data_IF_959678390935
#
_entry.id   IF_959678390935
#
_cell.length_a   1.000
_cell.length_b   1.000
_cell.length_c   1.000
_cell.angle_alpha   90.00
_cell.angle_beta   90.00
_cell.angle_gamma   90.00
#
_symmetry.space_group_name_H-M   'P 1'
#
loop_
_entity.id
_entity.type
_entity.pdbx_description
1 polymer ?
#
# COMPACT_ATOMS: atom_id res chain seq x y z
N UNK A 1 -76.95 7.66 71.67
CA UNK A 1 -76.18 6.68 72.14
C UNK A 1 -75.43 5.34 71.43
N UNK A 2 -74.37 5.09 71.51
CA UNK A 2 -73.31 3.88 71.01
C UNK A 2 -73.59 3.76 69.46
N UNK A 3 -72.74 3.63 68.84
CA UNK A 3 -70.92 2.94 68.84
C UNK A 3 -71.21 1.36 68.19
N UNK A 4 -70.76 1.22 67.33
CA UNK A 4 -69.87 0.12 67.03
C UNK A 4 -70.05 -1.08 65.56
N UNK A 5 -69.50 -1.09 64.66
CA UNK A 5 -68.89 -2.25 63.87
C UNK A 5 -69.49 -3.24 63.16
N UNK A 6 -68.72 -2.81 61.76
CA UNK A 6 -68.37 -4.55 61.46
C UNK A 6 -69.37 -5.64 61.05
N UNK A 7 -69.03 -5.65 59.72
CA UNK A 7 -69.03 -7.22 58.71
C UNK A 7 -68.77 -6.38 57.33
N UNK A 8 -67.70 -7.79 56.91
CA UNK A 8 -67.85 -7.62 55.70
C UNK A 8 -67.99 -8.99 54.75
N UNK A 9 -68.21 -9.15 53.43
CA UNK A 9 -68.59 -9.57 52.38
C UNK A 9 -68.75 -9.09 51.56
N UNK A 10 -68.11 -10.44 50.35
CA UNK A 10 -67.91 -10.02 49.10
C UNK A 10 -68.83 -10.26 47.91
N UNK A 11 -69.23 -9.32 46.94
CA UNK A 11 -70.23 -9.97 46.11
C UNK A 11 -69.58 -9.41 44.40
N UNK A 12 -69.04 -10.37 44.01
CA UNK A 12 -68.88 -10.37 42.32
C UNK A 12 -70.23 -10.26 41.80
N UNK A 13 -70.02 -9.13 40.78
CA UNK A 13 -71.02 -9.17 39.12
C UNK A 13 -71.08 -8.37 38.57
N UNK A 14 -70.19 -7.56 37.86
CA UNK A 14 -70.76 -7.22 36.38
C UNK A 14 -72.05 -6.85 35.85
N UNK A 15 -72.30 -5.36 35.29
CA UNK A 15 -72.81 -5.29 34.44
C UNK A 15 -72.62 -3.43 33.97
N UNK A 16 -71.97 -2.69 32.81
CA UNK A 16 -72.04 -2.44 32.08
C UNK A 16 -72.59 -1.21 31.68
N UNK A 17 -72.46 0.49 31.48
CA UNK A 17 -72.91 0.75 30.68
C UNK A 17 -72.24 2.70 31.21
N UNK A 18 -71.25 3.13 30.24
CA UNK A 18 -71.74 4.72 30.14
C UNK A 18 -70.96 5.76 30.38
N UNK A 19 -69.58 6.31 30.33
CA UNK A 19 -69.39 7.29 29.74
C UNK A 19 -68.19 7.95 28.77
N UNK A 20 -68.08 8.07 27.68
CA UNK A 20 -67.36 9.01 27.09
C UNK A 20 -66.67 9.84 27.66
N UNK A 21 -65.54 10.13 27.89
CA UNK A 21 -65.13 11.52 28.50
C UNK A 21 -63.70 11.41 27.00
N UNK A 22 -64.07 12.33 25.92
CA UNK A 22 -63.20 12.27 25.23
C UNK A 22 -62.54 13.85 25.80
N UNK A 23 -61.52 13.05 26.39
CA UNK A 23 -60.36 14.27 26.81
C UNK A 23 -59.87 15.14 25.03
N UNK A 24 -60.43 15.44 24.31
CA UNK A 24 -59.90 15.86 23.21
C UNK A 24 -58.54 16.81 24.02
N UNK A 25 -57.76 16.38 23.43
CA UNK A 25 -56.36 17.17 24.02
C UNK A 25 -55.99 17.98 22.84
N UNK A 26 -56.78 19.51 23.04
CA UNK A 26 -56.45 20.04 22.58
C UNK A 26 -54.44 20.36 22.69
N UNK A 27 -53.97 19.76 20.63
CA UNK A 27 -52.80 19.77 20.67
C UNK A 27 -52.25 21.66 20.74
N UNK A 28 -51.77 22.16 21.89
CA UNK A 28 -51.24 23.61 22.10
C UNK A 28 -50.58 23.92 20.87
N UNK A 29 -50.59 24.13 19.79
CA UNK A 29 -49.72 24.20 18.62
C UNK A 29 -48.99 25.51 18.67
N UNK A 30 -48.89 26.08 19.64
CA UNK A 30 -48.20 27.05 20.33
C UNK A 30 -46.56 26.89 20.08
N UNK A 31 -45.85 25.73 20.65
CA UNK A 31 -44.39 25.07 20.69
C UNK A 31 -43.97 25.87 19.73
N UNK A 32 -42.63 26.21 19.20
CA UNK A 32 -41.72 26.25 18.06
C UNK A 32 -40.95 25.02 17.98
N UNK A 33 -40.30 25.13 17.37
CA UNK A 33 -39.36 23.65 17.07
C UNK A 33 -38.22 24.16 18.21
N UNK A 34 -38.08 22.80 18.99
CA UNK A 34 -37.65 22.71 20.00
C UNK A 34 -36.65 21.26 20.00
N UNK A 35 -35.52 21.04 21.22
CA UNK A 35 -34.79 19.76 21.65
C UNK A 35 -36.04 19.36 22.50
N UNK A 36 -36.42 17.71 22.53
CA UNK A 36 -37.22 17.01 23.22
C UNK A 36 -36.43 15.71 23.31
N UNK A 37 -36.50 15.38 24.70
CA UNK A 37 -35.44 13.89 25.24
C UNK A 37 -36.53 13.06 26.05
N UNK A 38 -36.60 12.07 25.12
CA UNK A 38 -37.92 10.78 25.12
C UNK A 38 -36.76 9.67 25.08
N UNK A 39 -37.15 8.84 26.43
CA UNK A 39 -36.90 7.31 26.42
C UNK A 39 -35.03 7.22 26.34
N UNK A 40 -34.78 8.52 26.61
CA UNK A 40 -33.22 8.60 26.86
C UNK A 40 -32.16 9.07 25.31
N UNK A 41 -33.24 9.44 24.65
CA UNK A 41 -33.02 9.79 23.11
C UNK A 41 -33.50 11.36 23.30
N UNK A 42 -32.40 12.17 22.22
CA UNK A 42 -32.63 13.15 21.81
C UNK A 42 -33.32 13.95 20.41
N UNK A 43 -34.28 14.90 20.39
CA UNK A 43 -35.59 14.58 18.92
C UNK A 43 -35.24 16.25 19.46
N UNK A 44 -35.45 16.54 17.64
CA UNK A 44 -35.86 18.15 17.75
C UNK A 44 -37.13 17.96 17.15
N UNK A 45 -38.22 18.39 17.90
CA UNK A 45 -39.48 18.54 17.54
C UNK A 45 -40.66 19.33 16.91
N UNK A 46 -41.77 19.85 16.43
CA UNK A 46 -43.05 20.90 16.43
C UNK A 46 -44.10 20.25 16.25
N UNK A 47 -44.53 20.30 17.95
CA UNK A 47 -45.63 18.81 17.90
C UNK A 47 -45.26 17.86 17.63
N UNK A 48 -45.70 16.58 16.51
CA UNK A 48 -45.80 15.79 16.72
C UNK A 48 -44.86 15.68 15.25
N UNK A 49 -44.10 16.65 14.46
CA UNK A 49 -43.24 16.32 13.67
C UNK A 49 -42.07 16.29 14.46
N UNK A 50 -40.90 15.25 13.72
CA UNK A 50 -39.65 15.57 14.18
C UNK A 50 -38.78 15.97 12.97
N UNK A 51 -37.44 16.59 13.23
CA UNK A 51 -36.54 16.67 11.87
C UNK A 51 -35.98 15.79 11.41
N UNK A 52 -35.47 15.29 10.89
CA UNK A 52 -34.57 14.30 9.76
C UNK A 52 -33.31 14.67 8.73
N UNK A 53 -32.23 14.35 8.67
CA UNK A 53 -31.43 14.98 8.42
C UNK A 53 -30.49 16.03 8.87
N UNK A 54 -30.14 16.86 8.35
CA UNK A 54 -29.76 17.70 8.69
C UNK A 54 -30.57 19.15 9.12
N UNK A 55 -29.69 19.89 9.93
CA UNK A 55 -30.64 21.60 10.96
C UNK A 55 -29.49 21.89 10.67
N UNK A 56 -29.49 23.77 10.85
CA UNK A 56 -29.12 24.33 11.73
C UNK A 56 -30.19 24.97 12.48
N UNK A 57 -29.19 25.07 13.63
CA UNK A 57 -30.11 25.07 15.17
C UNK A 57 -29.35 26.18 15.84
N UNK A 58 -29.85 27.50 16.24
CA UNK A 58 -28.70 28.48 16.78
C UNK A 58 -27.33 28.95 16.06
N UNK A 59 -27.08 28.27 14.70
CA UNK A 59 -26.20 28.82 13.56
C UNK A 59 -25.10 27.24 13.95
N UNK A 60 -25.55 26.08 14.44
CA UNK A 60 -24.77 25.12 14.58
C UNK A 60 -25.30 23.80 13.99
N UNK A 61 -24.63 23.09 13.41
CA UNK A 61 -25.38 21.85 12.54
C UNK A 61 -25.64 20.98 13.55
N UNK A 62 -26.63 20.22 13.05
CA UNK A 62 -26.99 18.97 14.00
C UNK A 62 -27.20 17.94 12.62
N UNK A 63 -27.45 16.52 13.25
CA UNK A 63 -27.92 15.98 12.03
C UNK A 63 -28.56 14.63 12.56
N UNK A 64 -29.88 14.83 12.35
CA UNK A 64 -31.20 13.21 13.13
C UNK A 64 -31.50 12.65 12.06
N UNK A 65 -31.22 11.17 12.76
CA UNK A 65 -31.13 10.06 11.72
C UNK A 65 -32.54 10.11 11.00
N UNK A 66 -32.58 9.36 9.76
CA UNK A 66 -33.54 9.63 8.65
C UNK A 66 -34.91 8.58 8.91
N UNK A 67 -35.01 7.60 9.78
CA UNK A 67 -35.96 6.80 9.93
C UNK A 67 -36.42 7.36 11.22
N UNK A 68 -35.75 7.53 12.57
CA UNK A 68 -36.18 7.64 13.74
C UNK A 68 -36.09 8.81 13.84
N UNK A 69 -35.24 9.96 13.33
CA UNK A 69 -35.16 11.93 14.36
C UNK A 69 -34.28 11.64 15.02
N UNK A 70 -33.90 10.47 15.17
CA UNK A 70 -32.80 10.55 16.94
C UNK A 70 -31.07 11.49 16.74
N UNK A 71 -30.77 11.99 17.46
CA UNK A 71 -29.68 12.70 17.24
C UNK A 71 -28.72 12.34 17.06
N UNK A 72 -27.74 12.19 15.88
CA UNK A 72 -26.24 11.78 16.17
C UNK A 72 -24.96 11.80 17.17
N UNK A 73 -24.34 11.29 17.75
CA UNK A 73 -23.40 11.64 17.84
C UNK A 73 -22.13 11.27 17.29
N UNK A 74 -20.62 11.63 17.47
CA UNK A 74 -19.15 10.89 17.18
C UNK A 74 -19.61 10.98 15.67
N UNK A 75 -18.71 9.33 15.38
CA UNK A 75 -18.28 9.44 14.03
C UNK A 75 -19.65 9.02 12.86
N UNK A 76 -19.92 9.56 12.46
CA UNK A 76 -21.04 9.01 10.82
C UNK A 76 -20.47 9.38 9.99
N UNK A 77 -20.96 8.43 9.24
CA UNK A 77 -21.39 8.22 7.63
C UNK A 77 -22.34 8.37 6.90
N UNK A 78 -22.88 9.96 6.69
CA UNK A 78 -23.92 10.56 5.89
C UNK A 78 -23.87 10.98 5.02
N UNK A 79 -25.30 11.36 4.00
CA UNK A 79 -25.05 12.05 3.34
C UNK A 79 -24.68 13.55 3.69
N UNK A 80 -24.00 14.24 2.54
CA UNK A 80 -23.22 16.06 2.89
C UNK A 80 -24.38 16.78 2.89
N UNK A 81 -24.78 17.86 3.41
CA UNK A 81 -26.07 18.87 3.54
C UNK A 81 -26.05 19.45 2.31
N UNK A 82 -27.07 18.94 1.63
CA UNK A 82 -27.67 18.98 0.11
C UNK A 82 -28.73 20.26 0.05
N UNK A 83 -28.85 21.31 -0.05
CA UNK A 83 -29.71 22.08 0.05
C UNK A 83 -31.00 21.23 -0.94
N UNK A 84 -32.16 21.14 0.10
CA UNK A 84 -33.67 20.70 -1.07
C UNK A 84 -33.82 19.53 -0.97
N UNK A 85 -32.51 18.16 -0.83
CA UNK A 85 -32.53 17.14 -0.32
C UNK A 85 -32.20 16.42 0.77
N UNK A 86 -31.19 16.76 1.90
CA UNK A 86 -30.56 16.66 3.12
C UNK A 86 -30.46 17.56 4.20
N UNK A 87 -30.90 19.00 3.69
CA UNK A 87 -30.93 20.28 4.23
C UNK A 87 -32.23 21.17 3.91
N UNK A 88 -33.05 21.64 4.89
CA UNK A 88 -33.58 22.89 4.30
C UNK A 88 -33.12 23.89 3.29
N UNK A 89 -34.07 24.92 2.75
CA UNK A 89 -35.16 24.94 3.07
C UNK A 89 -35.75 24.29 2.09
N UNK A 90 -37.37 23.35 2.04
CA UNK A 90 -37.42 22.28 1.48
C UNK A 90 -39.07 22.78 0.81
N UNK A 91 -38.91 23.73 -0.47
CA UNK A 91 -39.86 24.78 -0.87
C UNK A 91 -41.54 23.55 -0.80
N UNK A 92 -42.39 23.31 -0.47
CA UNK A 92 -43.53 22.48 -0.20
C UNK A 92 -43.70 21.14 0.27
N UNK A 93 -42.05 21.09 1.10
CA UNK A 93 -42.02 19.92 1.77
C UNK A 93 -41.37 18.96 0.67
N UNK A 94 -41.12 19.29 -0.70
CA UNK A 94 -40.99 18.80 -1.60
C UNK A 94 -39.20 18.39 -1.54
N UNK A 95 -38.54 17.24 -1.44
CA UNK A 95 -37.05 16.82 -1.48
C UNK A 95 -37.13 16.77 -3.13
N UNK A 96 -35.63 16.85 -3.30
CA UNK A 96 -35.15 16.78 -4.65
C UNK A 96 -34.70 15.02 -5.18
N UNK A 97 -34.77 15.02 -6.18
CA UNK A 97 -34.49 13.04 -6.31
C UNK A 97 -33.05 12.91 -6.68
N UNK A 98 -32.61 12.17 -6.32
CA UNK A 98 -31.15 11.47 -6.05
C UNK A 98 -31.08 11.93 -4.70
N UNK A 99 -29.81 11.34 -4.48
CA UNK A 99 -29.42 10.90 -2.81
C UNK A 99 -27.89 11.11 -2.68
N UNK A 100 -27.53 12.59 -1.89
CA UNK A 100 -26.00 13.19 -1.65
C UNK A 100 -24.96 12.26 -1.38
N UNK A 101 -23.66 12.29 -2.25
CA UNK A 101 -23.12 11.35 -1.72
C UNK A 101 -23.12 11.24 -0.07
N UNK A 102 -22.55 10.29 0.74
CA UNK A 102 -22.09 10.31 2.28
C UNK A 102 -20.42 10.35 2.48
N UNK A 103 -20.24 11.03 3.36
CA UNK A 103 -18.98 11.74 3.98
C UNK A 103 -18.87 11.13 5.76
N UNK A 104 -17.59 11.14 5.57
CA UNK A 104 -17.43 10.98 7.01
C UNK A 104 -17.42 12.37 8.06
N UNK A 105 -18.08 12.48 8.91
CA UNK A 105 -18.34 13.71 9.71
C UNK A 105 -18.25 13.43 11.30
N UNK A 106 -17.62 14.19 12.29
CA UNK A 106 -17.37 14.14 13.69
C UNK A 106 -18.49 14.98 14.54
N UNK A 107 -19.92 14.57 15.37
CA UNK A 107 -20.10 14.95 15.93
C UNK A 107 -19.33 15.06 17.88
N UNK A 108 -19.55 16.35 18.50
CA UNK A 108 -19.65 16.31 20.09
C UNK A 108 -20.55 15.37 20.28
N UNK A 109 -20.60 15.12 21.74
CA UNK A 109 -21.38 14.37 23.08
C UNK A 109 -23.01 15.05 22.96
N UNK A 110 -22.87 16.02 22.38
CA UNK A 110 -24.24 16.73 22.51
C UNK A 110 -25.01 16.97 21.26
N UNK A 111 -23.88 16.40 19.92
CA UNK A 111 -24.80 16.41 18.69
C UNK A 111 -24.42 17.37 18.02
N UNK A 112 -23.66 18.24 18.09
CA UNK A 112 -23.08 19.37 17.29
C UNK A 112 -21.92 19.19 16.38
N UNK A 113 -21.88 19.37 14.88
CA UNK A 113 -21.13 18.99 13.93
C UNK A 113 -19.77 19.82 14.24
N UNK A 114 -18.58 19.09 14.56
CA UNK A 114 -17.06 19.69 15.02
C UNK A 114 -16.89 20.30 13.47
N UNK A 115 -17.08 21.63 13.45
CA UNK A 115 -16.27 22.23 11.81
C UNK A 115 -15.02 22.48 11.96
N UNK A 116 -14.12 21.02 11.94
CA UNK A 116 -13.01 20.60 12.13
C UNK A 116 -12.42 20.82 10.79
N UNK A 117 -11.08 21.17 10.25
CA UNK A 117 -10.81 21.45 9.23
C UNK A 117 -8.65 21.43 9.54
N UNK A 118 -8.24 20.75 8.47
CA UNK A 118 -7.18 20.02 8.86
C UNK A 118 -7.04 19.17 9.41
N UNK A 119 -5.71 18.73 10.03
CA UNK A 119 -5.12 17.95 10.84
C UNK A 119 -5.86 17.53 12.34
N UNK A 120 -6.30 16.29 12.86
CA UNK A 120 -6.81 16.38 13.94
C UNK A 120 -6.75 14.86 14.44
N UNK A 121 -6.18 14.61 15.75
CA UNK A 121 -6.34 12.94 16.23
C UNK A 121 -7.81 13.11 17.09
N UNK A 122 -8.18 11.93 16.88
CA UNK A 122 -9.26 11.52 16.92
C UNK A 122 -9.36 9.92 17.39
N UNK A 123 -10.53 9.72 18.23
CA UNK A 123 -10.36 8.19 18.11
C UNK A 123 -10.85 7.30 17.46
N UNK A 124 -9.98 6.35 17.08
CA UNK A 124 -10.52 5.15 16.22
C UNK A 124 -12.04 4.58 15.71
N UNK A 125 -12.23 4.83 14.55
CA UNK A 125 -13.75 4.53 13.64
C UNK A 125 -13.86 2.45 14.50
N UNK A 126 -15.04 2.51 14.71
CA UNK A 126 -15.44 1.12 15.27
C UNK A 126 -16.60 0.75 15.36
N UNK A 127 -17.31 -0.72 15.27
CA UNK A 127 -18.85 -0.92 15.43
C UNK A 127 -19.15 0.22 16.80
N UNK A 128 -18.36 0.20 17.64
CA UNK A 128 -18.91 1.19 19.39
C UNK A 128 -18.82 2.69 19.28
N UNK A 129 -17.79 2.87 17.85
CA UNK A 129 -17.14 4.52 18.20
C UNK A 129 -18.30 4.89 16.54
N UNK A 130 -18.95 4.41 15.85
CA UNK A 130 -19.48 5.10 14.34
C UNK A 130 -20.86 4.68 14.82
N UNK A 131 -21.74 5.84 13.72
CA UNK A 131 -23.42 5.73 13.82
C UNK A 131 -23.96 6.12 14.53
N UNK A 132 -23.75 6.33 16.02
CA UNK A 132 -24.05 6.17 17.45
C UNK A 132 -25.37 7.76 17.52
N UNK A 133 -26.06 7.53 18.75
CA UNK A 133 -27.15 8.08 18.87
C UNK A 133 -26.49 8.67 20.02
N UNK A 134 -27.38 9.77 20.10
CA UNK A 134 -27.43 10.27 21.66
C UNK A 134 -28.40 9.78 22.64
N UNK A 135 -27.39 9.58 23.99
CA UNK A 135 -27.92 8.42 25.17
C UNK A 135 -27.91 6.72 24.99
N UNK A 136 -26.82 6.48 23.84
CA UNK A 136 -26.65 5.06 23.45
C UNK A 136 -25.12 5.10 24.51
N UNK A 137 -25.60 3.61 25.16
CA UNK A 137 -24.60 3.42 25.82
C UNK A 137 -23.30 2.48 25.47
N UNK A 138 -22.28 2.85 25.05
CA UNK A 138 -20.91 2.53 24.59
C UNK A 138 -21.34 0.68 25.40
N UNK A 139 -21.01 -0.27 24.53
CA UNK A 139 -20.35 -1.81 25.12
C UNK A 139 -19.07 -1.88 26.43
N UNK A 140 -18.38 -0.84 25.94
CA UNK A 140 -17.13 -1.02 27.11
C UNK A 140 -17.05 -0.16 28.04
N UNK A 141 -18.45 0.58 28.68
CA UNK A 141 -18.47 1.50 29.24
C UNK A 141 -18.68 1.61 30.91
N UNK A 142 -18.78 0.07 31.26
CA UNK A 142 -18.52 -0.21 32.93
C UNK A 142 -16.93 -0.26 33.45
N UNK A 143 -16.25 -0.54 32.66
CA UNK A 143 -14.87 -0.71 33.99
C UNK A 143 -13.51 -0.32 33.06
N UNK A 144 -13.37 0.64 31.79
CA UNK A 144 -12.43 0.83 31.21
C UNK A 144 -12.30 1.91 30.97
N UNK A 145 -12.52 3.53 31.35
CA UNK A 145 -11.95 4.15 31.17
C UNK A 145 -10.41 4.30 30.39
N UNK A 146 -10.02 4.80 29.38
CA UNK A 146 -8.75 4.77 28.63
C UNK A 146 -7.73 3.77 27.93
N UNK A 147 -8.31 3.13 27.45
CA UNK A 147 -7.72 2.67 25.74
C UNK A 147 -8.60 2.81 24.87
N UNK A 148 -9.04 4.24 23.90
CA UNK A 148 -9.49 4.40 23.22
C UNK A 148 -8.12 4.54 21.96
N UNK A 149 -8.11 4.03 21.10
CA UNK A 149 -6.93 3.98 20.68
C UNK A 149 -7.09 5.37 19.32
N UNK A 150 -6.08 6.17 19.29
CA UNK A 150 -6.49 7.52 18.60
C UNK A 150 -5.41 7.37 17.31
N UNK A 151 -6.16 8.11 16.06
CA UNK A 151 -5.08 8.25 15.13
C UNK A 151 -5.29 9.78 13.93
N UNK A 152 -4.85 10.27 13.48
CA UNK A 152 -4.77 11.09 12.73
C UNK A 152 -5.91 11.13 11.49
N UNK A 153 -6.60 12.09 11.09
CA UNK A 153 -7.05 12.17 10.26
C UNK A 153 -7.05 13.92 9.76
N UNK A 154 -7.26 14.21 8.66
CA UNK A 154 -7.60 15.14 7.84
C UNK A 154 -8.85 15.57 7.45
N UNK A 155 -9.43 17.31 8.23
CA UNK A 155 -10.72 17.13 7.34
C UNK A 155 -10.78 18.52 6.24
N UNK A 156 -11.54 18.17 5.12
CA UNK A 156 -11.27 19.50 4.30
C UNK A 156 -12.51 20.34 5.16
N UNK A 157 -12.55 21.50 4.27
CA UNK A 157 -13.11 22.73 4.16
C UNK A 157 -14.84 22.62 4.56
N UNK A 158 -15.18 21.61 4.18
CA UNK A 158 -16.40 21.37 4.57
C UNK A 158 -16.43 20.48 5.57
N UNK A 159 -15.63 20.07 6.38
CA UNK A 159 -15.81 19.74 7.65
C UNK A 159 -15.96 18.55 7.90
N UNK A 160 -15.31 17.19 6.30
CA UNK A 160 -15.81 16.06 6.31
C UNK A 160 -14.06 15.52 6.26
N UNK A 161 -13.89 14.03 6.61
CA UNK A 161 -12.83 13.70 6.04
C UNK A 161 -11.99 13.13 4.58
N UNK A 162 -10.82 13.92 4.34
CA UNK A 162 -10.60 13.50 3.08
C UNK A 162 -10.15 11.80 3.19
N UNK A 163 -9.63 11.50 1.86
CA UNK A 163 -9.45 10.25 1.78
C UNK A 163 -8.20 10.07 0.63
N UNK A 164 -7.55 9.08 0.71
CA UNK A 164 -6.58 8.53 -0.53
C UNK A 164 -5.34 9.75 -0.18
N UNK A 165 -4.62 10.03 -1.62
CA UNK A 165 -3.33 10.61 -1.39
C UNK A 165 -3.82 12.27 -0.86
N UNK A 166 -3.00 13.00 -0.40
CA UNK A 166 -3.25 14.10 0.45
C UNK A 166 -1.84 14.77 0.06
N UNK A 167 -1.51 15.78 -0.35
CA UNK A 167 -0.79 17.07 -0.36
C UNK A 167 -0.79 18.19 0.91
N UNK A 168 0.05 18.02 1.67
CA UNK A 168 -0.22 19.43 2.32
C UNK A 168 1.14 19.05 3.05
N UNK A 169 1.56 20.69 3.65
CA UNK A 169 2.50 20.76 4.28
C UNK A 169 3.98 20.73 3.03
N UNK A 170 4.19 20.28 2.01
CA UNK A 170 5.00 20.53 1.05
C UNK A 170 5.27 18.83 0.81
N UNK A 171 4.22 17.94 1.72
CA UNK A 171 4.87 16.06 1.20
C UNK A 171 3.30 15.65 1.42
N UNK A 172 3.44 14.51 0.47
CA UNK A 172 2.41 13.69 0.40
C UNK A 172 2.14 12.72 1.62
N UNK A 173 1.38 12.53 2.14
CA UNK A 173 0.09 11.54 3.00
C UNK A 173 -1.00 10.52 2.37
N UNK A 174 -0.99 9.49 2.90
CA UNK A 174 -1.94 8.39 2.26
C UNK A 174 -3.13 8.30 3.42
N UNK A 175 -4.64 8.71 3.11
CA UNK A 175 -5.67 8.82 3.92
C UNK A 175 -5.86 7.38 3.66
N UNK A 176 -6.64 6.68 4.40
CA UNK A 176 -6.94 5.49 4.28
C UNK A 176 -8.38 5.62 3.24
N UNK A 177 -8.46 5.19 1.98
CA UNK A 177 -10.10 5.05 1.70
C UNK A 177 -11.11 4.58 2.10
N UNK A 178 -12.10 5.33 2.14
CA UNK A 178 -13.41 4.69 2.26
C UNK A 178 -13.75 3.20 2.63
N UNK A 179 -13.62 2.53 3.05
CA UNK A 179 -14.97 0.99 2.83
C UNK A 179 -15.28 0.82 4.50
N UNK A 180 -16.45 0.65 3.88
CA UNK A 180 -17.57 0.32 4.56
C UNK A 180 -18.61 -1.12 4.59
N UNK A 181 -18.11 -2.33 4.77
CA UNK A 181 -18.53 -3.55 4.90
C UNK A 181 -18.93 -4.10 6.80
N UNK A 182 -20.01 -4.47 6.54
CA UNK A 182 -20.14 -5.56 7.66
C UNK A 182 -19.24 -4.65 8.79
N UNK A 183 -18.05 -5.17 9.46
CA UNK A 183 -17.61 -4.62 11.06
C UNK A 183 -16.29 -3.77 10.62
N UNK A 184 -15.89 -3.26 9.20
CA UNK A 184 -15.14 -2.37 8.99
C UNK A 184 -15.78 -1.43 8.64
N UNK A 185 -15.08 -0.15 9.30
CA UNK A 185 -14.87 1.15 9.05
C UNK A 185 -14.00 2.14 8.91
N UNK A 186 -13.37 1.67 7.70
CA UNK A 186 -12.29 2.53 6.87
C UNK A 186 -13.23 3.58 6.66
N UNK A 187 -11.87 4.86 6.70
CA UNK A 187 -12.14 6.12 5.91
C UNK A 187 -11.07 7.08 6.39
N UNK A 188 -10.10 7.83 6.16
CA UNK A 188 -9.50 9.41 5.98
C UNK A 188 -8.35 8.99 7.50
N UNK A 189 -8.22 7.31 8.07
CA UNK A 189 -7.09 7.01 8.62
C UNK A 189 -5.77 7.43 7.82
N UNK A 190 -4.69 7.82 8.90
CA UNK A 190 -3.38 8.04 8.22
C UNK A 190 -2.53 6.76 7.96
N UNK A 191 -2.48 6.55 7.00
CA UNK A 191 -1.51 5.59 6.92
C UNK A 191 -0.22 5.51 6.88
N UNK A 192 0.50 4.47 6.92
CA UNK A 192 2.11 4.76 7.69
C UNK A 192 2.60 3.05 6.97
N UNK A 193 3.99 3.16 6.77
CA UNK A 193 4.60 1.72 6.33
C UNK A 193 4.34 1.54 5.10
N UNK A 194 4.12 0.41 4.34
CA UNK A 194 3.89 0.26 3.33
C UNK A 194 2.25 -0.26 3.16
N UNK A 195 2.06 0.60 1.76
CA UNK A 195 0.80 0.69 1.34
C UNK A 195 0.40 0.18 -0.57
N UNK A 196 -0.64 -0.56 -0.37
CA UNK A 196 -0.97 -0.67 -1.79
C UNK A 196 -2.06 0.08 -2.07
N UNK A 197 -1.92 0.70 -3.28
CA UNK A 197 -2.70 1.76 -3.81
C UNK A 197 -3.47 1.58 -5.78
N UNK A 198 -4.38 0.86 -5.49
CA UNK A 198 -4.66 0.36 -7.25
C UNK A 198 -3.41 -0.28 -7.91
N UNK A 199 -3.29 -0.98 -7.37
CA UNK A 199 -2.22 -2.34 -7.43
C UNK A 199 -0.66 -1.59 -7.33
N UNK A 200 -0.41 -0.38 -7.05
CA UNK A 200 1.04 0.31 -7.08
C UNK A 200 1.58 0.40 -5.34
N UNK A 201 2.55 -0.17 -5.25
CA UNK A 201 3.26 -0.19 -3.53
C UNK A 201 3.77 1.11 -3.47
N UNK A 202 3.77 1.78 -2.17
CA UNK A 202 4.10 3.30 -1.92
C UNK A 202 4.65 2.84 -0.20
N UNK A 203 5.86 3.65 0.44
CA UNK A 203 6.06 3.40 1.40
C UNK A 203 6.00 4.80 2.11
N UNK A 204 5.38 4.38 3.48
CA UNK A 204 5.13 6.32 4.10
C UNK A 204 6.02 5.94 5.29
N UNK A 205 6.45 7.24 5.93
CA UNK A 205 7.91 7.20 7.06
C UNK A 205 6.43 6.78 7.96
N UNK A 206 6.95 5.66 8.83
CA UNK A 206 6.24 5.12 10.13
C UNK A 206 5.60 6.06 10.98
N UNK A 207 6.60 7.14 11.16
CA UNK A 207 6.26 8.28 12.26
C UNK A 207 5.78 9.15 12.05
N UNK A 208 6.16 9.52 10.81
CA UNK A 208 5.78 10.80 10.39
C UNK A 208 4.63 10.58 9.12
N UNK A 209 4.33 9.82 8.47
CA UNK A 209 3.35 9.48 7.28
C UNK A 209 3.89 9.60 5.81
N UNK A 210 4.74 10.88 6.34
CA UNK A 210 4.95 11.09 4.89
C UNK A 210 5.56 10.15 3.73
N UNK A 211 5.07 10.35 2.49
CA UNK A 211 5.58 9.31 1.41
C UNK A 211 7.23 8.99 1.13
N UNK A 212 7.53 8.50 0.95
CA UNK A 212 9.26 8.19 0.98
C UNK A 212 9.59 8.06 -0.75
N UNK A 213 10.93 8.59 -1.49
CA UNK A 213 11.04 8.21 -2.49
C UNK A 213 12.83 8.49 -2.76
N UNK A 214 13.67 7.96 -3.36
CA UNK A 214 14.57 6.96 -3.48
C UNK A 214 14.92 5.72 -3.18
N UNK A 215 16.31 5.37 -2.82
CA UNK A 215 16.35 4.25 -2.56
C UNK A 215 16.24 4.27 -0.41
N UNK A 216 15.45 3.14 -0.47
CA UNK A 216 14.99 2.88 1.00
C UNK A 216 15.86 1.62 1.62
N UNK A 217 16.54 1.64 2.65
CA UNK A 217 16.57 0.41 3.42
C UNK A 217 15.75 -0.44 4.32
N UNK A 218 15.14 -1.14 4.08
CA UNK A 218 13.66 -1.41 4.69
C UNK A 218 13.58 -3.11 4.99
N UNK A 219 13.64 -3.49 6.18
CA UNK A 219 13.81 -5.19 6.48
C UNK A 219 14.82 -5.78 6.23
N UNK A 220 15.64 -5.20 6.14
CA UNK A 220 17.42 -5.70 5.70
C UNK A 220 16.99 -6.43 3.87
N UNK A 221 16.34 -5.33 3.62
CA UNK A 221 16.41 -5.00 2.05
C UNK A 221 16.29 -3.38 1.17
N UNK A 222 17.03 -3.31 0.20
CA UNK A 222 16.58 -2.24 -0.96
C UNK A 222 15.49 -2.02 -1.25
N UNK A 223 14.87 -1.41 -1.28
CA UNK A 223 14.13 -0.93 -2.50
C UNK A 223 14.16 0.19 -2.77
N UNK A 224 13.52 0.96 -4.03
CA UNK A 224 13.68 1.62 -4.69
C UNK A 224 12.48 2.88 -5.04
N UNK A 225 12.29 3.51 -4.36
CA UNK A 225 10.88 4.20 -4.41
C UNK A 225 10.86 5.84 -5.81
N UNK A 226 10.25 5.86 -6.78
CA UNK A 226 10.34 6.28 -8.02
C UNK A 226 10.05 7.84 -7.19
N UNK A 227 10.67 9.22 -8.24
CA UNK A 227 9.61 10.28 -7.56
C UNK A 227 8.23 10.17 -7.17
N UNK A 228 7.64 9.41 -8.28
CA UNK A 228 6.22 9.74 -7.59
C UNK A 228 5.70 8.69 -6.46
N UNK A 229 6.62 8.32 -5.67
CA UNK A 229 6.45 7.16 -4.45
C UNK A 229 5.99 5.69 -4.98
N UNK A 230 5.71 5.61 -5.95
CA UNK A 230 5.87 4.17 -6.76
C UNK A 230 7.18 3.27 -6.92
N UNK A 231 7.12 2.34 -6.27
CA UNK A 231 7.75 1.23 -5.57
C UNK A 231 8.14 0.56 -6.81
N UNK A 232 9.53 0.53 -7.84
CA UNK A 232 9.98 -0.06 -8.74
C UNK A 232 10.06 -1.47 -8.73
N UNK A 233 10.21 -2.24 -10.11
CA UNK A 233 10.02 -3.42 -10.15
C UNK A 233 10.89 -3.32 -11.56
N UNK A 234 11.75 -4.81 -11.71
CA UNK A 234 12.15 -4.84 -12.65
C UNK A 234 14.03 -4.28 -13.22
N UNK A 235 14.21 -4.06 -13.91
CA UNK A 235 15.37 -3.27 -13.91
C UNK A 235 15.42 -1.51 -14.11
N UNK A 236 16.23 -0.86 -13.57
CA UNK A 236 16.03 0.59 -12.96
C UNK A 236 17.34 0.77 -13.33
N UNK A 237 17.98 2.08 -13.99
CA UNK A 237 18.91 2.71 -14.24
C UNK A 237 18.98 3.93 -13.45
N UNK A 238 20.00 4.33 -12.77
CA UNK A 238 20.23 5.80 -11.93
C UNK A 238 21.79 6.29 -12.58
N UNK A 239 21.28 6.87 -13.49
CA UNK A 239 22.67 7.50 -14.05
C UNK A 239 23.05 7.02 -15.02
N UNK A 240 24.59 6.17 -15.20
CA UNK A 240 25.05 4.71 -16.25
C UNK A 240 25.33 3.79 -15.49
N UNK A 241 24.16 3.35 -14.35
CA UNK A 241 24.18 2.39 -13.54
C UNK A 241 23.04 1.71 -13.79
N UNK A 242 22.91 0.00 -13.49
CA UNK A 242 21.66 -0.47 -13.99
C UNK A 242 21.61 -1.26 -12.76
N UNK A 243 20.37 -1.40 -12.02
CA UNK A 243 20.11 -2.12 -10.82
C UNK A 243 18.93 -3.17 -11.56
N UNK A 244 18.52 -4.47 -10.56
CA UNK A 244 17.51 -5.09 -10.82
C UNK A 244 16.47 -5.25 -9.59
N UNK A 245 15.29 -5.24 -9.48
CA UNK A 245 14.60 -4.83 -8.27
C UNK A 245 13.40 -6.18 -9.10
N UNK A 246 13.69 -6.65 -8.10
CA UNK A 246 12.51 -8.03 -7.83
C UNK A 246 11.32 -7.81 -8.23
N UNK A 247 10.61 -8.79 -9.34
CA UNK A 247 9.34 -8.22 -10.25
C UNK A 247 8.40 -8.71 -9.04
N UNK A 248 7.89 -9.72 -8.28
CA UNK A 248 7.01 -9.87 -7.61
C UNK A 248 6.85 -8.40 -6.27
N UNK A 249 8.30 -8.69 -5.14
CA UNK A 249 8.66 -8.25 -4.48
C UNK A 249 9.27 -6.51 -4.22
N UNK A 250 10.17 -6.30 -5.50
CA UNK A 250 10.18 -5.20 -5.48
C UNK A 250 12.28 -4.96 -5.20
N UNK A 251 12.34 -5.81 -3.45
CA UNK A 251 13.77 -6.09 -3.63
C UNK A 251 14.71 -6.07 -4.38
N UNK A 252 15.62 -5.25 -4.18
CA UNK A 252 17.14 -5.10 -4.68
C UNK A 252 17.75 -6.33 -4.92
N UNK A 253 17.82 -7.04 -6.21
CA UNK A 253 18.66 -8.12 -6.12
C UNK A 253 20.46 -8.01 -6.32
N UNK A 254 21.27 -8.84 -5.91
CA UNK A 254 22.85 -9.20 -6.00
C UNK A 254 23.15 -10.61 -6.59
N UNK A 255 24.28 -10.41 -6.81
CA UNK A 255 24.99 -11.73 -6.91
C UNK A 255 24.41 -12.13 -8.19
N UNK A 256 24.47 -13.92 -8.79
CA UNK A 256 24.15 -14.07 -9.97
C UNK A 256 23.11 -14.20 -10.40
N UNK A 257 22.33 -13.44 -11.82
CA UNK A 257 20.52 -13.44 -11.41
C UNK A 257 20.25 -13.87 -13.23
N UNK A 258 19.58 -15.12 -13.00
CA UNK A 258 19.19 -15.55 -14.37
C UNK A 258 17.71 -14.53 -14.77
N UNK A 259 17.60 -13.75 -15.55
CA UNK A 259 16.79 -13.03 -16.11
C UNK A 259 16.59 -12.98 -17.70
N UNK A 260 15.18 -13.35 -18.55
CA UNK A 260 15.10 -12.74 -20.17
C UNK A 260 15.81 -14.09 -20.63
N UNK A 261 16.26 -15.29 -19.85
CA UNK A 261 16.96 -16.44 -20.55
C UNK A 261 18.29 -15.78 -20.74
N UNK A 262 18.91 -14.97 -19.90
CA UNK A 262 20.37 -14.32 -20.03
C UNK A 262 21.06 -14.58 -18.34
N UNK A 263 22.41 -14.55 -18.05
CA UNK A 263 22.77 -14.33 -16.83
C UNK A 263 23.21 -12.74 -16.66
N UNK A 264 22.89 -12.36 -15.86
CA UNK A 264 23.88 -10.73 -15.37
C UNK A 264 24.49 -11.23 -13.58
N UNK A 265 25.31 -10.70 -13.62
CA UNK A 265 25.99 -9.89 -12.44
C UNK A 265 25.58 -9.03 -11.38
N UNK A 266 24.97 -8.90 -10.80
CA UNK A 266 24.76 -7.82 -9.84
C UNK A 266 25.88 -7.79 -8.56
N UNK A 267 26.85 -6.94 -8.53
CA UNK A 267 27.61 -6.66 -7.43
C UNK A 267 27.04 -6.68 -5.93
N UNK A 268 27.36 -6.55 -5.06
CA UNK A 268 27.04 -6.30 -3.75
C UNK A 268 26.31 -4.96 -3.35
N UNK A 269 26.54 -4.07 -3.89
CA UNK A 269 25.74 -2.65 -4.26
C UNK A 269 24.74 -2.80 -5.05
N UNK A 270 24.37 -3.93 -5.98
CA UNK A 270 23.48 -3.88 -6.59
C UNK A 270 23.06 -3.48 -7.64
N UNK A 271 24.71 -3.32 -8.34
CA UNK A 271 25.31 -2.12 -9.82
C UNK A 271 25.56 -3.66 -10.48
N UNK A 272 25.09 -3.62 -11.82
CA UNK A 272 24.87 -4.57 -12.96
C UNK A 272 26.42 -4.05 -13.12
N UNK A 273 27.21 -5.71 -13.14
CA UNK A 273 28.89 -5.61 -13.68
C UNK A 273 28.41 -5.68 -15.45
N UNK A 274 29.26 -5.22 -15.69
CA UNK A 274 30.00 -5.18 -17.01
C UNK A 274 31.54 -5.61 -17.69
N UNK A 275 31.81 -5.76 -18.61
CA UNK A 275 33.18 -6.20 -18.74
C UNK A 275 33.64 -7.29 -18.06
N UNK A 276 35.26 -7.30 -18.17
CA UNK A 276 35.45 -8.69 -17.35
C UNK A 276 35.33 -9.03 -15.74
N UNK A 277 34.76 -9.92 -15.01
CA UNK A 277 34.17 -10.00 -13.86
C UNK A 277 34.93 -11.13 -13.15
N UNK A 278 35.63 -11.23 -11.72
CA UNK A 278 36.43 -12.14 -11.60
C UNK A 278 35.67 -13.06 -10.20
N UNK A 279 35.42 -14.02 -9.71
CA UNK A 279 34.87 -14.24 -8.44
C UNK A 279 35.82 -15.51 -8.23
N UNK A 280 36.44 -15.30 -6.99
CA UNK A 280 37.44 -15.84 -7.01
C UNK A 280 38.90 -16.16 -8.00
N UNK A 281 38.93 -17.32 -8.28
CA UNK A 281 39.67 -17.81 -9.67
C UNK A 281 39.11 -17.40 -10.84
N UNK A 282 38.08 -17.65 -10.89
CA UNK A 282 37.34 -18.06 -12.62
C UNK A 282 37.17 -16.27 -12.70
N UNK A 283 37.22 -16.25 -14.32
CA UNK A 283 36.96 -15.06 -14.62
C UNK A 283 35.65 -15.55 -15.87
N UNK A 284 34.43 -13.99 -15.90
CA UNK A 284 33.65 -13.86 -16.70
C UNK A 284 33.62 -12.88 -17.29
N UNK A 285 32.89 -12.60 -18.71
CA UNK A 285 32.76 -11.60 -19.24
C UNK A 285 31.40 -11.46 -19.40
N UNK A 286 31.14 -10.56 -18.95
CA UNK A 286 29.31 -9.49 -19.05
C UNK A 286 29.61 -8.42 -20.37
N UNK A 287 28.47 -8.57 -20.94
CA UNK A 287 28.34 -7.83 -22.43
C UNK A 287 28.48 -6.12 -22.01
N UNK A 288 29.25 -5.79 -22.54
CA UNK A 288 29.12 -3.64 -22.55
C UNK A 288 28.40 -3.33 -23.53
N UNK A 289 27.70 -2.89 -23.03
CA UNK A 289 26.86 -2.15 -22.25
C UNK A 289 25.83 -2.98 -21.55
N UNK A 290 25.44 -4.12 -22.19
CA UNK A 290 24.33 -4.67 -21.83
C UNK A 290 24.27 -5.49 -20.25
N UNK A 291 25.61 -5.91 -19.66
CA UNK A 291 25.83 -6.63 -19.00
C UNK A 291 25.22 -8.47 -19.04
N UNK A 292 25.02 -9.09 -20.22
CA UNK A 292 24.86 -10.49 -20.60
C UNK A 292 25.95 -10.93 -20.15
N UNK A 293 25.82 -11.86 -19.49
CA UNK A 293 27.33 -12.63 -19.28
C UNK A 293 27.44 -13.91 -21.03
N UNK A 294 28.62 -13.64 -21.46
CA UNK A 294 28.98 -14.29 -22.68
C UNK A 294 29.44 -15.49 -22.62
N UNK A 295 28.99 -16.49 -23.03
CA UNK A 295 29.63 -17.86 -23.73
C UNK A 295 30.65 -17.91 -25.34
N UNK A 296 31.61 -19.40 -25.30
CA UNK A 296 31.77 -19.10 -26.81
C UNK A 296 33.20 -18.72 -26.80
N UNK A 297 33.61 -18.31 -28.33
CA UNK A 297 34.46 -17.94 -28.76
C UNK A 297 34.53 -16.26 -28.80
N UNK A 298 35.00 -15.77 -27.95
CA UNK A 298 34.76 -14.28 -27.93
C UNK A 298 35.95 -13.38 -28.22
N UNK A 299 35.70 -12.54 -29.13
CA UNK A 299 36.99 -11.68 -29.60
C UNK A 299 36.65 -10.14 -28.59
N UNK A 300 38.00 -10.26 -27.52
CA UNK A 300 37.95 -8.66 -26.58
C UNK A 300 39.07 -7.72 -26.92
N UNK A 301 38.88 -6.85 -27.25
CA UNK A 301 40.53 -6.37 -27.07
C UNK A 301 41.58 -6.24 -28.16
N UNK A 302 40.83 -7.15 -29.29
CA UNK A 302 41.78 -7.68 -30.41
C UNK A 302 42.67 -9.58 -29.95
N UNK A 303 42.20 -9.53 -28.84
CA UNK A 303 42.36 -11.19 -28.02
C UNK A 303 41.29 -12.13 -28.17
N UNK A 304 41.75 -13.27 -28.53
CA UNK A 304 40.17 -14.55 -28.49
C UNK A 304 40.43 -15.43 -26.99
N UNK A 305 39.38 -15.31 -26.58
CA UNK A 305 39.19 -16.18 -25.30
C UNK A 305 37.89 -16.94 -25.30
N UNK A 306 38.02 -18.01 -24.66
CA UNK A 306 37.15 -18.81 -25.02
C UNK A 306 36.04 -19.46 -23.36
N UNK A 307 35.18 -18.52 -23.34
CA UNK A 307 34.32 -19.02 -22.14
C UNK A 307 33.28 -20.32 -22.37
N UNK A 308 33.80 -21.12 -21.01
CA UNK A 308 32.43 -22.17 -21.06
C UNK A 308 31.21 -21.71 -21.10
N UNK A 309 30.46 -22.90 -21.40
CA UNK A 309 28.93 -22.90 -21.36
C UNK A 309 28.75 -22.29 -19.80
N UNK A 310 29.16 -22.61 -19.04
CA UNK A 310 28.64 -21.79 -17.41
C UNK A 310 29.51 -20.27 -17.66
N UNK A 311 29.93 -19.63 -18.75
CA UNK A 311 30.28 -18.56 -18.70
C UNK A 311 32.53 -17.95 -18.13
N UNK A 312 32.58 -19.42 -17.31
CA UNK A 312 33.95 -19.57 -16.68
C UNK A 312 34.57 -19.69 -18.15
N UNK A 313 36.08 -18.43 -17.96
CA UNK A 313 36.80 -18.27 -19.08
C UNK A 313 37.81 -19.69 -18.78
N UNK A 314 38.23 -20.29 -20.26
CA UNK A 314 38.78 -21.25 -20.14
C UNK A 314 40.75 -20.85 -20.26
N UNK A 315 41.42 -21.63 -19.54
CA UNK A 315 42.97 -21.51 -19.58
C UNK A 315 43.69 -23.00 -19.83
N UNK A 316 44.41 -22.97 -20.58
CA UNK A 316 45.48 -23.99 -20.88
C UNK A 316 45.05 -24.77 -22.22
N UNK A 317 45.11 -26.04 -22.40
CA UNK A 317 44.51 -26.47 -23.28
C UNK A 317 43.46 -26.68 -23.57
N UNK A 318 42.59 -26.66 -25.10
CA UNK A 318 41.24 -26.63 -25.04
C UNK A 318 40.80 -27.15 -26.29
N UNK A 319 40.20 -28.04 -26.49
CA UNK A 319 40.12 -28.91 -27.60
C UNK A 319 38.11 -28.48 -28.01
N UNK A 320 38.10 -28.38 -29.29
CA UNK A 320 36.95 -28.24 -30.13
C UNK A 320 36.90 -28.83 -31.09
N UNK A 321 35.98 -29.79 -31.23
CA UNK A 321 36.04 -31.23 -32.02
C UNK A 321 37.42 -31.69 -31.87
N UNK A 322 38.01 -31.57 -33.36
CA UNK A 322 39.22 -32.62 -33.53
C UNK A 322 40.48 -31.14 -33.13
N UNK A 323 40.10 -29.72 -33.15
CA UNK A 323 41.08 -28.73 -33.17
C UNK A 323 41.04 -28.69 -31.86
N UNK A 324 42.97 -28.52 -31.21
CA UNK A 324 43.20 -28.44 -29.83
C UNK A 324 44.00 -27.05 -30.24
N UNK A 325 43.30 -25.86 -28.86
CA UNK A 325 43.79 -24.94 -28.74
C UNK A 325 44.79 -24.61 -27.46
N UNK A 326 45.46 -23.47 -27.52
CA UNK A 326 46.12 -23.26 -26.15
C UNK A 326 45.85 -22.20 -25.62
N UNK A 327 45.30 -21.59 -24.61
CA UNK A 327 44.58 -20.66 -23.96
C UNK A 327 45.76 -20.39 -22.94
N UNK A 328 45.89 -18.77 -22.67
CA UNK A 328 47.15 -18.31 -22.13
C UNK A 328 46.72 -19.17 -20.98
N UNK A 329 47.69 -19.68 -19.57
CA UNK A 329 47.21 -19.95 -18.43
C UNK A 329 46.92 -18.72 -17.35
N UNK A 330 47.50 -17.85 -17.75
CA UNK A 330 47.41 -16.78 -16.66
C UNK A 330 46.38 -15.28 -16.96
N UNK A 331 46.40 -15.26 -17.97
CA UNK A 331 45.39 -14.15 -18.75
C UNK A 331 44.13 -15.18 -19.84
N UNK A 332 43.98 -16.01 -20.00
CA UNK A 332 43.15 -16.31 -20.88
C UNK A 332 43.12 -16.42 -22.57
N UNK A 333 44.20 -15.68 -22.70
CA UNK A 333 44.26 -14.78 -23.94
C UNK A 333 44.82 -16.55 -25.08
N UNK A 334 44.05 -16.52 -26.36
CA UNK A 334 44.61 -17.45 -27.08
C UNK A 334 45.63 -17.36 -27.89
N UNK A 335 46.71 -18.21 -28.09
CA UNK A 335 48.30 -18.22 -28.34
C UNK A 335 48.34 -18.39 -30.02
N UNK A 336 48.62 -18.12 -30.95
CA UNK A 336 49.30 -18.22 -32.33
C UNK A 336 50.62 -18.36 -32.37
N UNK A 337 50.91 -18.88 -33.30
CA UNK A 337 52.63 -18.99 -33.17
C UNK A 337 53.13 -19.65 -32.82
N UNK A 338 55.03 -19.63 -32.76
CA UNK A 338 55.49 -21.09 -32.25
C UNK A 338 55.24 -20.66 -30.08
N UNK A 339 55.12 -21.15 -29.34
CA UNK A 339 55.27 -21.01 -28.03
C UNK A 339 55.55 -22.45 -27.03
N UNK A 340 55.79 -22.06 -25.88
CA UNK A 340 56.07 -23.27 -24.85
C UNK A 340 55.32 -23.40 -23.85
N UNK A 341 54.97 -24.89 -23.68
CA UNK A 341 54.05 -25.38 -22.74
C UNK A 341 55.25 -26.50 -21.60
N UNK A 342 55.47 -26.53 -20.53
CA UNK A 342 56.08 -27.54 -19.62
C UNK A 342 57.59 -28.20 -20.61
N UNK A 343 58.08 -26.87 -20.90
CA UNK A 343 59.50 -27.14 -22.13
C UNK A 343 59.25 -27.85 -23.45
N UNK A 344 57.76 -28.17 -23.97
CA UNK A 344 57.83 -28.41 -25.24
C UNK A 344 57.10 -27.27 -25.86
N UNK A 345 57.61 -27.54 -27.14
CA UNK A 345 57.19 -26.05 -28.45
C UNK A 345 56.07 -26.71 -28.81
N UNK A 346 55.42 -25.65 -29.25
CA UNK A 346 53.84 -26.06 -29.92
C UNK A 346 53.94 -25.36 -31.06
N UNK A 347 53.63 -25.11 -31.95
CA UNK A 347 53.06 -23.59 -33.10
C UNK A 347 51.51 -24.31 -33.24
N UNK A 348 50.58 -22.85 -33.13
CA UNK A 348 48.98 -22.53 -33.46
C UNK A 348 48.99 -21.86 -34.61
N UNK A 349 48.62 -22.17 -35.65
CA UNK A 349 48.34 -20.99 -37.04
C UNK A 349 47.43 -19.75 -36.31
N UNK A 350 47.03 -19.18 -36.97
CA UNK A 350 46.65 -17.43 -37.14
C UNK A 350 45.56 -17.94 -36.58
N UNK A 351 44.17 -18.63 -36.69
CA UNK A 351 43.31 -19.39 -36.16
C UNK A 351 43.06 -19.55 -34.64
N UNK A 352 44.50 -19.72 -33.90
CA UNK A 352 44.86 -20.75 -33.11
C UNK A 352 44.75 -21.81 -32.94
N UNK A 353 44.85 -22.62 -34.49
CA UNK A 353 44.76 -24.32 -34.52
C UNK A 353 45.71 -24.49 -33.99
N UNK A 354 46.19 -25.68 -33.04
CA UNK A 354 47.56 -26.41 -32.75
C UNK A 354 47.91 -27.28 -34.59
N UNK A 355 48.96 -27.09 -35.06
CA UNK A 355 49.56 -27.77 -36.03
C UNK A 355 49.86 -29.03 -35.89
N UNK A 356 49.44 -30.20 -35.78
CA UNK A 356 50.05 -31.79 -35.75
C UNK A 356 50.11 -32.59 -36.82
N UNK A 357 51.19 -33.26 -36.64
CA UNK A 357 51.44 -34.40 -37.81
C UNK A 357 52.23 -33.41 -38.82
N UNK A 358 52.61 -32.54 -38.92
CA UNK A 358 53.02 -32.01 -40.23
C UNK A 358 54.54 -31.10 -39.69
N UNK A 359 55.30 -29.91 -40.39
CA UNK A 359 56.13 -29.68 -40.52
C UNK A 359 55.57 -28.11 -40.61
N UNK A 360 55.76 -27.37 -40.31
CA UNK A 360 55.86 -25.62 -39.86
C UNK A 360 57.20 -24.84 -39.36
N UNK A 361 57.56 -24.06 -41.23
CA UNK A 361 59.03 -23.20 -41.43
C UNK A 361 59.70 -24.42 -41.61
N UNK A 362 60.00 -25.47 -41.61
CA UNK A 362 61.43 -26.45 -41.42
C UNK A 362 61.35 -27.23 -40.52
N UNK A 363 60.41 -27.13 -39.02
CA UNK A 363 60.19 -27.67 -38.04
C UNK A 363 59.28 -28.77 -38.02
N UNK A 364 59.35 -30.13 -37.85
CA UNK A 364 58.56 -31.03 -37.44
C UNK A 364 57.71 -31.00 -36.53
N UNK A 365 56.13 -30.94 -36.12
CA UNK A 365 55.77 -31.06 -34.76
C UNK A 365 54.72 -32.96 -35.22
N UNK A 366 54.85 -33.21 -34.01
CA UNK A 366 54.23 -34.97 -33.94
C UNK A 366 52.75 -34.96 -33.76
N UNK A 367 51.86 -36.15 -33.22
CA UNK A 367 50.86 -36.32 -33.53
C UNK A 367 50.00 -35.21 -31.73
N UNK A 368 51.10 -35.12 -30.98
CA UNK A 368 50.41 -34.23 -29.69
C UNK A 368 50.64 -32.73 -30.00
N UNK A 369 51.62 -32.17 -31.14
CA UNK A 369 52.07 -31.29 -31.69
C UNK A 369 53.27 -30.53 -31.46
N UNK A 370 53.62 -31.58 -30.70
CA UNK A 370 55.00 -31.26 -29.91
C UNK A 370 56.01 -31.17 -31.05
N UNK A 371 57.39 -29.75 -30.88
CA UNK A 371 58.35 -29.89 -32.10
C UNK A 371 59.01 -31.15 -31.61
N UNK A 372 59.78 -32.19 -32.48
CA UNK A 372 60.39 -32.84 -32.50
C UNK A 372 61.70 -32.34 -33.25
N UNK A 373 63.10 -32.39 -32.08
CA UNK A 373 64.39 -32.12 -32.69
C UNK A 373 65.35 -32.99 -33.56
#
# INVERSE_FOLDING_TARGET
MKILKKTMQVGLTVFFFGLLGTSTVFADDSEGWQFVQENGRTYYKKGDLKETYWRVIDGKYYYFDSLSGEMVVGWQYIPFPSKGSTIGPYPNGIRLEGFPKSEWYYFDKNGVLQEFVGWKTLEIKTKDSVGRKYGEKREDSEDKEEKRYYTNYYFNQNHSLETGWLYDQSNWYYLAKTEINGENYLGGERRAGWINDDSTWYYLDPTTGIMQTGWQYLGNKWYYLRSSGAMATGWYQEGTTWYYLDHPNGDMKTGWQYLGNKWYYLRSSGAMATGWYQEGTTWYYLDHPNGDMKTGWQNLGNKWYYLRSSGAMATGWYQDGSTWYYLNAGNGDMTTGWFQVNGNWYYAYSSGALAVNTTVDGYSVNYNGEWVR
#
